data_IF_358635368129
#
_entry.id   IF_358635368129
#
_cell.length_a   1.000
_cell.length_b   1.000
_cell.length_c   1.000
_cell.angle_alpha   90.00
_cell.angle_beta   90.00
_cell.angle_gamma   90.00
#
_symmetry.space_group_name_H-M   'P 1'
#
loop_
_entity.id
_entity.type
_entity.pdbx_description
1 polymer ?
#
# COMPACT_ATOMS: atom_id res chain seq x y z
N UNK A 1 4.89 20.76 5.01
CA UNK A 1 3.79 19.67 5.20
C UNK A 1 3.37 20.39 6.76
N UNK A 2 2.40 20.39 6.99
CA UNK A 2 2.06 20.43 8.77
C UNK A 2 1.46 18.61 8.91
N UNK A 3 2.04 18.30 9.98
CA UNK A 3 2.21 16.95 9.99
C UNK A 3 1.14 16.66 11.34
N UNK A 4 0.56 17.28 12.17
CA UNK A 4 0.43 17.71 13.10
C UNK A 4 -1.18 17.53 12.77
N UNK A 5 -0.75 18.49 12.09
CA UNK A 5 -2.85 18.42 11.20
C UNK A 5 -3.49 17.10 10.51
N UNK A 6 -2.44 16.57 9.66
CA UNK A 6 -2.69 15.50 9.63
C UNK A 6 -3.10 14.01 10.05
N UNK A 7 -2.16 13.90 10.99
CA UNK A 7 -2.48 13.14 12.44
C UNK A 7 -3.32 13.12 13.31
N UNK A 8 -4.47 14.86 12.97
CA UNK A 8 -5.65 15.24 14.13
C UNK A 8 -6.31 14.87 12.79
N UNK A 9 -6.23 14.77 11.76
CA UNK A 9 -7.67 14.16 10.66
C UNK A 9 -7.39 13.02 10.70
N UNK A 10 -6.36 12.23 10.94
CA UNK A 10 -5.80 10.71 10.59
C UNK A 10 -7.25 10.21 11.71
N UNK A 11 -6.79 11.04 13.10
CA UNK A 11 -7.57 10.61 14.50
C UNK A 11 -9.03 10.70 14.31
N UNK A 12 -9.37 11.46 13.25
CA UNK A 12 -11.16 12.46 13.35
C UNK A 12 -11.49 11.81 12.63
N UNK A 13 -11.19 10.26 11.64
CA UNK A 13 -11.87 9.72 10.39
C UNK A 13 -11.94 10.14 8.67
N UNK A 14 -11.35 11.66 9.24
CA UNK A 14 -11.20 11.60 7.97
C UNK A 14 -10.41 12.22 6.63
N UNK A 15 -8.88 11.84 7.52
CA UNK A 15 -7.70 12.35 6.68
C UNK A 15 -7.38 11.31 5.06
N UNK A 16 -7.41 12.04 3.79
CA UNK A 16 -7.16 11.80 2.92
C UNK A 16 -5.83 11.52 2.49
N UNK A 17 -4.79 12.25 3.71
CA UNK A 17 -3.30 12.04 3.00
C UNK A 17 -2.58 11.60 4.60
N UNK A 18 -2.94 10.63 5.05
CA UNK A 18 -2.48 9.93 5.82
C UNK A 18 -0.83 9.46 5.36
N UNK A 19 -1.28 8.85 4.35
CA UNK A 19 0.09 8.44 3.69
C UNK A 19 1.06 9.34 3.40
N UNK A 20 1.30 10.13 3.75
CA UNK A 20 2.49 11.41 3.56
C UNK A 20 3.22 11.51 4.77
N UNK A 21 2.38 11.09 5.95
CA UNK A 21 2.67 10.83 7.18
C UNK A 21 3.26 9.82 7.56
N UNK A 22 2.35 8.36 7.78
CA UNK A 22 2.47 7.31 8.05
C UNK A 22 3.10 6.30 7.34
N UNK A 23 4.27 5.02 7.46
CA UNK A 23 5.08 4.60 6.79
C UNK A 23 6.34 4.95 6.57
N UNK A 24 7.25 4.62 5.81
CA UNK A 24 8.46 5.01 5.37
C UNK A 24 9.22 5.92 4.84
N UNK A 25 9.47 7.26 4.72
CA UNK A 25 9.63 8.48 3.90
C UNK A 25 10.82 9.17 3.99
N UNK A 26 11.91 9.24 2.79
CA UNK A 26 12.97 9.58 3.05
C UNK A 26 12.84 11.67 3.01
N UNK A 27 13.38 11.77 3.99
CA UNK A 27 13.19 13.22 4.38
C UNK A 27 14.65 13.78 5.06
N UNK A 28 14.87 14.55 4.56
CA UNK A 28 16.32 15.75 5.27
C UNK A 28 16.81 15.39 6.83
N UNK A 29 17.89 14.52 6.63
CA UNK A 29 18.58 13.89 8.21
C UNK A 29 18.36 11.88 7.31
N UNK A 30 17.42 11.36 6.43
CA UNK A 30 17.25 10.12 6.83
C UNK A 30 16.10 9.51 6.17
N UNK A 31 15.40 8.55 6.96
CA UNK A 31 14.16 7.83 6.19
C UNK A 31 13.43 8.21 7.87
N UNK A 32 12.57 8.70 7.68
CA UNK A 32 11.27 8.83 8.62
C UNK A 32 10.64 7.75 8.55
N UNK A 33 10.29 6.78 9.78
CA UNK A 33 9.23 5.82 10.08
C UNK A 33 7.97 6.06 11.09
N UNK A 34 6.76 6.42 10.50
CA UNK A 34 5.73 6.39 11.07
C UNK A 34 4.88 5.58 11.29
N UNK A 35 4.12 4.77 12.65
CA UNK A 35 2.89 3.96 13.16
C UNK A 35 2.52 4.47 13.84
N UNK A 36 0.79 4.28 13.60
CA UNK A 36 0.19 4.23 14.47
C UNK A 36 0.30 2.73 15.36
N UNK A 37 0.42 2.75 16.74
CA UNK A 37 0.26 1.21 17.53
C UNK A 37 -0.57 2.12 18.84
N UNK A 38 -1.60 1.87 19.08
CA UNK A 38 -2.00 2.24 20.69
C UNK A 38 -1.80 2.29 21.53
N UNK A 39 -2.36 0.61 21.43
CA UNK A 39 -2.27 -0.72 22.53
C UNK A 39 -0.74 -1.05 22.92
N UNK A 40 0.53 -0.79 22.16
CA UNK A 40 2.13 -0.91 22.17
C UNK A 40 2.92 -0.46 23.13
N UNK A 41 3.33 -1.39 23.87
CA UNK A 41 3.60 -1.05 25.30
C UNK A 41 5.30 -0.16 24.72
N UNK A 42 6.30 -0.73 23.51
CA UNK A 42 6.84 -0.11 23.06
C UNK A 42 7.02 -0.47 21.37
N UNK A 43 7.67 0.20 20.20
CA UNK A 43 8.13 -0.44 18.63
C UNK A 43 9.33 0.10 18.71
N UNK A 44 9.61 -1.07 17.77
CA UNK A 44 11.14 -0.85 17.38
C UNK A 44 11.37 -0.86 15.45
N UNK A 45 11.55 -0.17 15.09
CA UNK A 45 12.21 -0.77 13.48
C UNK A 45 13.12 -1.52 13.31
N UNK A 46 12.95 -2.63 12.56
CA UNK A 46 14.13 -3.84 12.25
C UNK A 46 14.51 -4.12 11.04
N UNK A 47 15.59 -4.48 10.18
CA UNK A 47 15.65 -4.70 8.92
C UNK A 47 16.64 -5.19 8.46
N UNK A 48 16.85 -4.81 7.21
CA UNK A 48 18.26 -5.20 6.29
C UNK A 48 19.72 -4.46 7.10
N UNK A 49 19.06 -3.49 7.44
CA UNK A 49 20.39 -2.28 7.85
C UNK A 49 20.75 -2.35 9.35
N UNK A 50 19.69 -3.26 10.37
CA UNK A 50 20.44 -3.45 11.68
C UNK A 50 20.66 -4.88 11.19
N UNK A 51 20.99 -5.78 10.23
CA UNK A 51 21.03 -7.09 10.27
C UNK A 51 20.14 -8.16 11.07
N UNK A 52 19.45 -7.10 11.25
CA UNK A 52 18.06 -7.62 12.01
C UNK A 52 17.93 -8.20 13.51
N UNK A 53 18.70 -7.12 14.34
CA UNK A 53 19.32 -6.78 15.45
C UNK A 53 17.96 -6.05 16.05
N UNK A 54 17.22 -6.54 16.87
CA UNK A 54 15.90 -6.19 17.14
C UNK A 54 16.05 -5.42 18.07
N UNK A 55 16.83 -4.72 18.52
CA UNK A 55 17.08 -3.80 20.08
C UNK A 55 17.67 -2.20 19.83
N UNK A 56 18.31 -2.26 18.02
CA UNK A 56 19.04 -1.16 17.97
C UNK A 56 17.96 0.02 17.66
N UNK A 57 17.01 0.43 17.15
CA UNK A 57 16.14 1.42 16.38
C UNK A 57 15.03 1.61 17.47
N UNK A 58 14.99 1.77 18.80
CA UNK A 58 13.34 1.93 19.52
C UNK A 58 13.25 3.43 18.57
N UNK A 59 11.46 3.38 18.67
CA UNK A 59 10.73 4.55 18.28
C UNK A 59 10.46 5.21 19.25
N UNK A 60 9.95 6.59 19.04
CA UNK A 60 9.43 7.56 19.92
C UNK A 60 7.72 7.77 19.95
N UNK A 61 7.39 8.16 21.03
CA UNK A 61 5.86 7.74 21.08
C UNK A 61 5.22 9.06 20.65
N UNK A 62 5.34 9.99 19.61
CA UNK A 62 5.05 11.10 19.27
C UNK A 62 3.56 11.49 20.05
N UNK A 63 2.59 11.29 20.36
CA UNK A 63 1.63 11.64 20.89
C UNK A 63 0.95 10.15 22.27
N UNK A 64 0.25 11.18 23.07
CA UNK A 64 -0.89 9.60 23.62
C UNK A 64 -1.30 9.66 22.58
N UNK A 65 -2.20 9.13 21.96
CA UNK A 65 -2.71 8.37 20.77
C UNK A 65 -2.06 7.55 20.15
N UNK A 66 -0.96 6.89 20.57
CA UNK A 66 -0.28 6.41 19.61
C UNK A 66 0.85 5.87 18.80
N UNK A 67 0.47 7.51 18.25
CA UNK A 67 1.56 7.40 17.27
C UNK A 67 3.12 7.25 17.22
N UNK A 68 3.63 6.15 16.73
CA UNK A 68 5.38 6.21 17.56
C UNK A 68 5.86 6.96 15.89
N UNK A 69 6.96 7.25 15.97
CA UNK A 69 7.75 7.92 15.36
C UNK A 69 9.74 7.85 15.24
N UNK A 70 10.16 7.42 13.96
CA UNK A 70 11.84 7.81 14.10
C UNK A 70 12.26 8.13 12.99
N UNK A 71 13.47 8.88 12.78
CA UNK A 71 14.57 9.36 11.67
C UNK A 71 15.51 8.65 12.10
N UNK A 72 16.04 7.67 11.33
CA UNK A 72 17.32 6.70 10.89
C UNK A 72 18.30 7.31 9.64
N UNK A 73 19.26 7.34 9.99
CA UNK A 73 19.91 8.09 9.03
C UNK A 73 20.84 7.26 8.27
N UNK A 74 21.32 7.26 6.94
CA UNK A 74 22.38 6.58 6.24
C UNK A 74 21.59 5.10 5.60
N UNK A 75 20.34 5.44 5.46
CA UNK A 75 19.28 4.07 4.82
C UNK A 75 19.41 4.64 3.22
N UNK A 76 18.77 3.05 2.47
CA UNK A 76 18.70 3.77 1.15
C UNK A 76 17.72 2.81 0.70
N UNK A 77 17.10 3.22 -0.70
CA UNK A 77 15.90 2.51 -1.63
C UNK A 77 16.16 0.69 -1.37
N UNK A 78 15.21 0.09 -1.37
CA UNK A 78 14.90 -0.93 -1.51
C UNK A 78 15.37 -1.98 -0.12
N UNK A 79 15.77 -1.14 0.81
CA UNK A 79 15.90 -2.31 2.22
C UNK A 79 15.01 -2.16 2.76
N UNK A 80 15.12 -3.61 3.39
CA UNK A 80 13.70 -4.10 4.17
C UNK A 80 13.59 -4.09 5.35
N UNK A 81 12.36 -4.09 6.03
CA UNK A 81 11.98 -3.48 7.63
C UNK A 81 10.99 -3.94 7.77
N UNK A 82 10.60 -4.52 9.22
CA UNK A 82 9.42 -4.69 9.71
C UNK A 82 9.12 -3.62 11.06
N UNK A 83 8.07 -3.66 11.61
CA UNK A 83 8.40 -3.47 12.91
C UNK A 83 8.26 -4.62 13.80
N UNK A 84 8.60 -4.31 15.12
CA UNK A 84 8.93 -4.97 16.11
C UNK A 84 8.20 -4.83 17.28
N UNK A 85 6.98 -4.98 17.60
CA UNK A 85 5.84 -4.60 18.26
C UNK A 85 5.91 -5.73 19.64
N UNK A 86 5.64 -4.83 20.74
CA UNK A 86 5.95 -5.46 22.48
C UNK A 86 4.68 -4.83 22.79
N UNK A 87 3.59 -5.77 22.87
CA UNK A 87 2.61 -5.71 23.49
C UNK A 87 2.58 -5.14 24.87
N UNK A 88 0.82 -4.33 25.91
CA UNK A 88 1.11 -4.14 26.89
C UNK A 88 1.47 -5.83 27.66
N UNK A 89 0.88 -6.86 27.31
CA UNK A 89 0.90 -8.14 27.86
C UNK A 89 2.86 -8.40 27.74
N UNK A 90 3.68 -7.94 26.99
CA UNK A 90 4.91 -8.19 27.23
C UNK A 90 5.33 -9.39 25.86
N UNK A 91 4.01 -9.67 25.04
CA UNK A 91 4.06 -10.50 23.40
C UNK A 91 4.93 -10.02 22.67
N UNK A 92 6.08 -10.25 21.77
CA UNK A 92 6.31 -9.86 20.59
C UNK A 92 5.56 -10.02 19.36
N UNK A 93 5.63 -8.97 18.35
CA UNK A 93 5.05 -9.30 17.23
C UNK A 93 6.04 -8.77 16.34
N UNK A 94 5.92 -8.67 14.86
CA UNK A 94 6.59 -8.54 13.68
C UNK A 94 5.76 -8.30 12.73
N UNK A 95 5.43 -6.98 12.27
CA UNK A 95 4.77 -6.80 11.89
C UNK A 95 5.24 -5.70 10.21
N UNK A 96 4.54 -5.81 9.09
CA UNK A 96 5.35 -4.97 7.95
C UNK A 96 4.18 -3.43 8.09
N UNK A 97 4.73 -2.75 7.45
CA UNK A 97 4.24 -1.76 7.76
C UNK A 97 3.07 -1.15 7.04
N UNK A 98 2.22 -0.61 7.71
CA UNK A 98 0.58 -1.19 6.96
C UNK A 98 0.79 0.47 6.05
N UNK A 99 1.25 1.17 6.01
CA UNK A 99 1.53 2.51 4.78
C UNK A 99 3.03 2.07 3.79
N UNK A 100 2.98 0.88 4.39
CA UNK A 100 4.18 0.61 2.83
C UNK A 100 3.87 1.05 1.67
N UNK A 101 4.61 1.62 0.75
CA UNK A 101 4.65 1.82 -0.63
C UNK A 101 4.92 0.50 -1.38
N UNK A 102 5.96 0.06 -0.73
CA UNK A 102 6.52 -1.77 -1.14
C UNK A 102 6.87 -2.75 -0.47
N UNK A 103 6.75 -3.82 -1.26
CA UNK A 103 6.57 -5.37 -0.07
C UNK A 103 8.10 -6.28 -0.48
N UNK A 104 8.59 -6.79 -0.16
CA UNK A 104 9.13 -8.04 -0.44
C UNK A 104 8.50 -9.11 -1.55
N UNK A 105 8.91 -8.99 -2.37
CA UNK A 105 8.09 -10.45 -3.22
C UNK A 105 7.98 -11.78 -2.27
N UNK A 106 6.72 -12.39 -2.25
CA UNK A 106 6.33 -13.53 -1.45
C UNK A 106 7.50 -14.64 -1.68
N UNK A 107 7.84 -15.64 -0.90
CA UNK A 107 7.19 -15.63 0.35
C UNK A 107 7.56 -14.99 1.86
N UNK A 108 8.23 -13.66 1.47
CA UNK A 108 8.80 -12.78 2.32
C UNK A 108 7.90 -11.80 2.81
N UNK A 109 7.83 -10.97 4.03
CA UNK A 109 6.69 -10.37 3.98
C UNK A 109 7.12 -8.95 5.01
N UNK A 110 8.36 -8.68 4.62
CA UNK A 110 9.08 -7.55 4.80
C UNK A 110 8.51 -6.24 3.98
N UNK A 111 8.66 -5.19 4.42
CA UNK A 111 7.83 -4.16 4.04
C UNK A 111 9.79 -3.52 3.53
N UNK A 112 9.75 -2.87 2.22
CA UNK A 112 10.32 -2.12 1.56
C UNK A 112 10.72 -0.86 1.19
N UNK A 113 11.95 -0.22 1.75
CA UNK A 113 12.05 1.55 1.36
C UNK A 113 11.77 1.79 -0.22
N UNK A 114 11.31 2.79 -0.37
CA UNK A 114 11.04 3.33 -1.62
C UNK A 114 10.83 5.28 -1.68
N UNK A 115 11.53 5.49 -2.46
CA UNK A 115 11.23 6.97 -2.46
C UNK A 115 10.64 7.71 -3.58
N UNK A 116 9.22 7.69 -3.31
CA UNK A 116 8.21 8.12 -4.03
C UNK A 116 8.43 9.67 -4.75
N UNK A 117 9.24 10.22 -4.03
CA UNK A 117 9.60 12.09 -4.63
C UNK A 117 10.37 11.22 -6.28
N UNK A 118 11.01 10.45 -6.67
CA UNK A 118 11.81 10.12 -7.34
C UNK A 118 10.71 9.49 -8.57
N UNK A 119 9.41 9.26 -8.20
CA UNK A 119 8.42 9.39 -9.28
C UNK A 119 8.34 10.35 -9.79
N UNK A 120 8.65 10.66 -11.67
CA UNK A 120 8.30 11.38 -12.35
C UNK A 120 7.19 11.66 -13.40
N UNK A 121 6.04 12.13 -13.53
CA UNK A 121 5.05 11.95 -14.03
C UNK A 121 4.98 12.83 -15.70
N UNK A 122 4.71 12.65 -16.61
CA UNK A 122 4.54 12.82 -17.84
C UNK A 122 3.40 13.21 -18.75
N UNK A 123 2.50 13.24 -17.74
CA UNK A 123 0.92 13.27 -18.03
C UNK A 123 -0.03 14.02 -18.24
N UNK A 124 0.64 15.50 -18.18
CA UNK A 124 0.53 16.82 -17.19
C UNK A 124 -1.02 17.16 -18.89
N UNK A 125 -0.55 16.61 -19.80
CA UNK A 125 -1.39 16.75 -21.12
C UNK A 125 -2.99 16.02 -21.09
N UNK A 126 -2.85 14.45 -20.53
CA UNK A 126 -3.92 13.91 -20.30
C UNK A 126 -4.96 14.40 -19.09
N UNK A 127 -4.18 15.32 -17.87
CA UNK A 127 -4.76 15.44 -16.90
C UNK A 127 -5.68 16.76 -17.23
N UNK A 128 -5.38 17.28 -18.10
CA UNK A 128 -5.47 18.89 -18.78
C UNK A 128 -6.86 18.07 -19.33
N UNK A 129 -6.59 17.50 -20.21
CA UNK A 129 -7.90 17.50 -21.21
C UNK A 129 -8.71 16.48 -20.67
N UNK A 130 -8.57 15.85 -19.55
CA UNK A 130 -9.70 14.90 -19.15
C UNK A 130 -10.75 15.18 -18.89
N UNK A 131 -11.76 14.60 -18.98
CA UNK A 131 -13.17 15.71 -18.92
C UNK A 131 -14.22 14.52 -17.55
N UNK A 132 -15.30 14.80 -16.92
CA UNK A 132 -15.58 13.65 -16.52
C UNK A 132 -16.77 12.82 -17.54
N UNK A 133 -16.79 13.66 -18.99
CA UNK A 133 -16.95 12.13 -19.97
C UNK A 133 -18.30 11.66 -20.30
N UNK A 134 -19.39 12.27 -19.62
CA UNK A 134 -20.68 11.20 -19.39
C UNK A 134 -21.46 11.29 -20.88
N UNK A 135 -20.82 11.72 -22.19
CA UNK A 135 -21.54 12.09 -22.91
C UNK A 135 -20.75 11.38 -23.99
N UNK A 136 -19.69 10.47 -23.57
CA UNK A 136 -18.69 9.85 -24.61
C UNK A 136 -18.74 8.40 -24.19
N UNK A 137 -18.67 7.34 -24.92
CA UNK A 137 -18.78 5.58 -24.67
C UNK A 137 -17.28 5.91 -24.05
N UNK A 138 -17.66 4.75 -23.28
CA UNK A 138 -16.50 3.95 -22.28
C UNK A 138 -16.61 2.75 -22.51
N UNK A 139 -15.55 2.00 -23.24
CA UNK A 139 -15.64 0.83 -23.53
C UNK A 139 -14.05 0.26 -22.80
N UNK A 140 -14.39 -0.60 -21.79
CA UNK A 140 -13.18 -1.10 -20.73
C UNK A 140 -12.78 -2.50 -20.77
N UNK A 141 -11.57 -2.24 -20.87
CA UNK A 141 -11.17 -4.31 -21.14
C UNK A 141 -10.44 -4.17 -19.13
N UNK A 142 -11.43 -5.03 -18.99
CA UNK A 142 -10.92 -5.87 -17.55
C UNK A 142 -9.43 -6.45 -17.68
N UNK A 143 -8.93 -6.38 -16.98
CA UNK A 143 -7.34 -7.40 -17.10
C UNK A 143 -6.63 -7.57 -15.73
N UNK A 144 -6.73 -9.12 -15.48
CA UNK A 144 -5.75 -9.78 -14.26
C UNK A 144 -4.70 -10.01 -15.20
N UNK A 145 -3.21 -9.10 -14.54
CA UNK A 145 -1.98 -9.21 -15.03
C UNK A 145 -1.56 -10.25 -15.10
N UNK A 146 -1.49 -11.06 -13.61
CA UNK A 146 -1.02 -12.21 -13.44
C UNK A 146 -1.50 -13.35 -14.21
N UNK A 147 -2.55 -13.08 -15.19
CA UNK A 147 -2.85 -14.20 -15.95
C UNK A 147 -2.93 -13.87 -17.40
N UNK A 148 -2.87 -12.42 -18.37
CA UNK A 148 -2.90 -11.79 -19.31
C UNK A 148 -1.93 -12.68 -20.18
N UNK A 149 -0.61 -12.74 -19.99
CA UNK A 149 0.83 -12.86 -20.76
C UNK A 149 2.08 -13.13 -19.64
N UNK A 150 2.54 -14.51 -20.10
CA UNK A 150 3.48 -15.07 -19.32
C UNK A 150 5.09 -14.47 -20.39
N UNK A 151 6.24 -14.70 -19.65
CA UNK A 151 7.69 -14.44 -20.37
C UNK A 151 8.45 -15.94 -19.25
N UNK A 152 8.13 -17.17 -20.27
CA UNK A 152 8.79 -18.01 -19.05
C UNK A 152 7.38 -18.87 -18.04
N UNK A 153 8.02 -18.83 -17.29
CA UNK A 153 7.03 -19.14 -15.92
C UNK A 153 6.68 -17.74 -14.92
N UNK A 154 7.24 -16.39 -15.42
CA UNK A 154 6.73 -15.19 -14.99
C UNK A 154 5.75 -14.80 -15.60
N UNK A 155 4.96 -13.90 -14.90
CA UNK A 155 3.68 -13.01 -15.57
C UNK A 155 4.59 -11.91 -16.14
N UNK A 156 4.06 -10.92 -16.94
CA UNK A 156 4.83 -10.11 -17.84
C UNK A 156 4.88 -8.70 -16.65
N UNK A 157 6.27 -8.42 -16.91
CA UNK A 157 6.69 -7.08 -16.09
C UNK A 157 5.53 -5.64 -16.70
N UNK A 158 5.67 -4.84 -15.86
CA UNK A 158 4.52 -3.74 -16.34
C UNK A 158 5.26 -3.06 -17.63
N UNK A 159 6.40 -2.90 -18.08
CA UNK A 159 7.48 -2.40 -18.82
C UNK A 159 7.17 -3.56 -20.89
N UNK A 160 6.95 -4.50 -20.10
CA UNK A 160 6.27 -5.73 -21.14
C UNK A 160 5.04 -5.59 -21.36
N UNK A 161 4.13 -5.36 -20.31
CA UNK A 161 2.52 -5.04 -20.50
C UNK A 161 2.60 -4.14 -21.27
N UNK A 162 2.51 -2.94 -21.41
CA UNK A 162 3.18 -1.48 -21.80
C UNK A 162 3.05 -1.77 -23.72
N UNK A 163 4.21 -2.79 -23.52
CA UNK A 163 4.35 -3.03 -25.03
C UNK A 163 3.85 -3.83 -25.58
N UNK A 164 2.95 -4.57 -25.56
CA UNK A 164 2.12 -5.77 -26.13
C UNK A 164 0.35 -4.94 -25.72
N UNK A 165 0.44 -4.35 -24.13
CA UNK A 165 -0.84 -4.36 -24.71
C UNK A 165 -2.31 -3.37 -24.54
N UNK A 166 -1.17 -1.88 -24.87
CA UNK A 166 -1.19 -0.81 -25.26
C UNK A 166 -1.37 -0.63 -26.88
N UNK A 167 -0.64 -1.43 -27.87
CA UNK A 167 -1.54 -1.71 -29.17
C UNK A 167 -2.93 -2.88 -29.21
N UNK A 168 -2.54 -3.65 -28.09
CA UNK A 168 -4.04 -4.34 -28.34
C UNK A 168 -4.91 -3.64 -28.06
N UNK A 169 -5.12 -2.71 -26.82
CA UNK A 169 -6.25 -1.99 -26.17
C UNK A 169 -6.65 -1.12 -27.56
N UNK A 170 -5.99 -0.57 -28.36
CA UNK A 170 -5.98 0.83 -29.44
C UNK A 170 -6.85 -0.03 -30.32
N UNK A 171 -6.14 -1.42 -30.78
CA UNK A 171 -6.75 -2.09 -32.51
C UNK A 171 -7.94 -2.48 -31.84
N UNK A 172 -8.62 -3.02 -30.24
CA UNK A 172 -9.95 -3.30 -30.26
C UNK A 172 -10.54 -2.03 -30.02
N UNK A 173 -10.09 -1.22 -29.96
CA UNK A 173 -11.13 0.02 -29.57
C UNK A 173 -11.54 0.18 -28.41
N UNK A 174 -10.88 0.06 -27.37
CA UNK A 174 -10.93 -0.37 -26.14
C UNK A 174 -10.56 1.33 -25.56
N UNK A 175 -10.95 2.23 -24.69
CA UNK A 175 -10.68 3.25 -24.04
C UNK A 175 -10.31 3.29 -22.57
N UNK A 176 -10.13 2.34 -22.02
CA UNK A 176 -9.84 2.20 -20.92
C UNK A 176 -9.60 0.65 -20.48
N UNK A 177 -8.46 0.50 -19.47
CA UNK A 177 -7.96 -0.81 -18.87
C UNK A 177 -8.27 -0.51 -17.24
N UNK A 178 -9.07 -1.53 -16.84
CA UNK A 178 -9.44 -1.33 -15.28
C UNK A 178 -8.22 -2.99 -14.87
N UNK A 179 -7.42 -2.61 -14.00
CA UNK A 179 -6.35 -3.41 -13.72
C UNK A 179 -7.15 -3.55 -11.84
N UNK A 180 -7.32 -5.27 -12.44
CA UNK A 180 -8.07 -5.94 -11.27
C UNK A 180 -6.61 -5.57 -9.73
N UNK A 181 -7.06 -5.98 -8.40
CA UNK A 181 -6.58 -5.04 -7.36
C UNK A 181 -4.82 -5.49 -7.40
N UNK A 182 -4.11 -4.49 -7.52
CA UNK A 182 -2.27 -4.10 -7.58
C UNK A 182 -1.99 -3.84 -6.29
N UNK A 183 -2.90 -3.91 -5.59
CA UNK A 183 -2.19 -3.88 -3.52
C UNK A 183 -1.66 -5.18 -3.23
N UNK A 184 -0.48 -5.13 -2.41
CA UNK A 184 -0.03 -6.40 -2.60
C UNK A 184 -0.79 -7.45 -1.55
N UNK A 185 -0.42 -8.60 -1.90
CA UNK A 185 -1.53 -10.02 -1.14
C UNK A 185 -0.38 -11.05 -1.60
N UNK A 186 -0.93 -11.76 -0.14
CA UNK A 186 -0.06 -13.27 -0.31
C UNK A 186 -0.20 -14.23 -1.00
N UNK A 187 -1.40 -14.17 -1.29
CA UNK A 187 -2.23 -15.45 -2.12
C UNK A 187 -2.57 -15.33 -3.75
N UNK A 188 -1.98 -15.96 -4.23
CA UNK A 188 -2.49 -15.63 -6.24
C UNK A 188 -3.49 -16.47 -5.94
N UNK A 189 -4.20 -17.12 -6.17
CA UNK A 189 -5.21 -18.02 -6.03
C UNK A 189 -6.18 -16.84 -5.96
N UNK A 190 -6.07 -15.81 -5.32
CA UNK A 190 -6.94 -14.66 -4.87
C UNK A 190 -7.29 -13.47 -5.63
N UNK A 191 -6.55 -13.39 -6.85
CA UNK A 191 -5.76 -12.48 -8.06
C UNK A 191 -5.88 -11.19 -7.55
N UNK A 192 -5.28 -10.97 -6.15
CA UNK A 192 -5.36 -9.73 -5.34
C UNK A 192 -6.48 -9.19 -4.54
N UNK A 193 -7.83 -9.83 -4.10
CA UNK A 193 -8.73 -9.28 -3.33
C UNK A 193 -8.62 -9.81 -2.29
N UNK A 194 -7.44 -10.17 -1.72
CA UNK A 194 -7.25 -10.85 -0.49
C UNK A 194 -6.04 -9.43 -0.16
N UNK A 195 -6.02 -9.01 0.18
CA UNK A 195 -5.03 -7.81 0.08
C UNK A 195 -4.14 -7.70 1.77
N UNK A 196 -2.95 -7.60 1.73
CA UNK A 196 -2.18 -7.39 3.08
C UNK A 196 -1.58 -5.98 2.91
N UNK A 197 -1.42 -5.25 2.24
CA UNK A 197 -0.81 -3.99 1.57
C UNK A 197 -1.17 -3.02 1.13
N UNK A 198 -2.43 -2.47 1.38
CA UNK A 198 -3.27 -1.25 1.36
C UNK A 198 -2.64 -0.17 0.49
N UNK A 199 -1.29 0.09 0.72
CA UNK A 199 -0.41 1.47 -0.26
C UNK A 199 0.73 0.40 -1.01
N UNK A 200 0.74 -0.61 -0.97
CA UNK A 200 1.91 -1.33 -1.03
C UNK A 200 1.60 -1.82 -2.50
N UNK A 201 2.17 -1.66 -3.66
CA UNK A 201 2.07 -2.33 -5.07
C UNK A 201 2.45 -3.55 -4.62
N UNK A 202 2.31 -4.45 -5.31
CA UNK A 202 2.47 -5.79 -5.75
C UNK A 202 3.76 -6.06 -6.26
N UNK A 203 4.68 -6.44 -5.79
CA UNK A 203 5.73 -6.90 -6.22
C UNK A 203 5.87 -8.18 -7.54
N UNK A 204 4.37 -8.18 -7.72
CA UNK A 204 5.22 -9.50 -8.93
C UNK A 204 5.09 -9.21 -10.03
N UNK A 205 4.94 -7.77 -10.82
CA UNK A 205 4.99 -7.34 -11.89
C UNK A 205 5.90 -5.96 -12.37
N UNK A 206 6.74 -6.18 -11.46
CA UNK A 206 7.67 -4.61 -11.10
C UNK A 206 7.33 -3.76 -10.08
N UNK A 207 8.34 -3.13 -10.05
CA UNK A 207 8.37 -2.15 -9.38
C UNK A 207 7.24 -0.87 -9.14
N UNK A 208 7.56 0.37 -8.30
CA UNK A 208 6.34 1.28 -8.40
C UNK A 208 7.01 2.37 -9.87
N UNK A 209 8.21 2.60 -10.39
CA UNK A 209 8.97 2.99 -11.04
C UNK A 209 8.11 2.46 -12.17
N UNK A 210 8.31 1.39 -12.16
CA UNK A 210 7.68 0.41 -13.87
C UNK A 210 6.35 0.64 -13.65
N UNK A 211 5.41 0.62 -12.81
CA UNK A 211 4.12 0.82 -13.00
C UNK A 211 3.82 2.42 -13.43
N UNK A 212 4.89 3.23 -12.60
CA UNK A 212 4.72 4.89 -12.93
C UNK A 212 4.58 4.71 -14.90
N UNK A 213 6.06 4.13 -15.04
CA UNK A 213 6.04 4.48 -16.54
C UNK A 213 4.96 3.62 -17.01
N UNK A 214 4.15 2.72 -17.02
CA UNK A 214 3.37 2.01 -17.54
C UNK A 214 2.05 3.22 -17.46
N UNK A 215 1.28 4.14 -16.92
CA UNK A 215 0.15 4.17 -16.81
C UNK A 215 0.87 5.48 -17.17
N UNK A 216 1.75 6.39 -17.27
CA UNK A 216 2.13 7.50 -18.15
C UNK A 216 1.85 7.14 -19.75
N UNK A 217 2.92 5.59 -20.38
CA UNK A 217 2.55 5.13 -21.49
C UNK A 217 1.16 5.12 -21.90
N UNK A 218 0.29 4.27 -21.22
CA UNK A 218 -1.37 4.33 -21.45
C UNK A 218 -1.97 5.93 -21.62
N UNK A 219 -1.68 6.55 -20.77
CA UNK A 219 -2.27 7.98 -20.66
C UNK A 219 -1.48 8.89 -21.99
N UNK A 220 -0.28 8.44 -22.38
CA UNK A 220 0.20 9.14 -23.69
C UNK A 220 -0.78 8.71 -24.76
N UNK A 221 -1.31 7.42 -24.64
CA UNK A 221 -1.87 6.58 -25.75
C UNK A 221 -3.49 7.09 -25.67
N UNK A 222 -3.80 8.05 -25.00
CA UNK A 222 -5.20 8.32 -24.86
C UNK A 222 -5.80 7.13 -24.23
N UNK A 223 -5.19 6.41 -23.35
CA UNK A 223 -6.19 4.98 -22.34
C UNK A 223 -6.13 5.60 -21.16
N UNK A 224 -7.40 5.64 -20.92
CA UNK A 224 -7.27 5.76 -19.11
C UNK A 224 -7.01 4.41 -18.34
N UNK A 225 -6.59 4.60 -17.04
CA UNK A 225 -6.54 3.61 -16.27
C UNK A 225 -7.42 3.75 -14.78
N UNK A 226 -8.17 2.58 -14.57
CA UNK A 226 -9.29 2.50 -13.34
C UNK A 226 -8.44 1.71 -12.51
N UNK A 227 -8.53 1.37 -11.13
CA UNK A 227 -7.70 0.72 -10.26
C UNK A 227 -8.71 -0.06 -9.54
N UNK A 228 -8.72 -1.48 -9.66
CA UNK A 228 -9.91 -2.27 -8.76
C UNK A 228 -9.33 -2.04 -7.34
N UNK A 229 -9.99 -1.46 -5.97
CA UNK A 229 -9.37 -1.61 -4.71
C UNK A 229 -10.56 -1.99 -3.70
N UNK A 230 -10.24 -2.82 -2.57
CA UNK A 230 -10.77 -4.12 -1.97
C UNK A 230 -10.42 -3.35 -0.89
N UNK A 231 -11.64 -2.40 -0.12
CA UNK A 231 -11.76 -1.67 0.78
C UNK A 231 -12.43 -2.24 1.93
N UNK A 232 -12.92 -3.13 2.05
CA UNK A 232 -13.73 -4.64 3.02
C UNK A 232 -13.12 -5.35 3.74
N UNK A 233 -12.24 -6.29 3.35
CA UNK A 233 -11.90 -7.22 4.80
C UNK A 233 -10.34 -7.21 3.85
N UNK A 234 -9.52 -7.83 4.67
CA UNK A 234 -7.65 -8.12 4.55
C UNK A 234 -7.37 -9.44 5.08
N UNK A 235 -6.15 -10.13 4.78
CA UNK A 235 -6.35 -11.04 5.15
C UNK A 235 -5.10 -11.47 6.76
N UNK A 236 -5.89 -12.63 7.27
CA UNK A 236 -5.71 -13.04 8.61
C UNK A 236 -3.87 -13.12 9.23
N UNK A 237 -3.19 -13.26 8.09
CA UNK A 237 -1.97 -13.30 7.98
C UNK A 237 -1.09 -12.70 9.44
N UNK A 238 -0.28 -13.39 10.05
CA UNK A 238 0.36 -12.64 11.28
C UNK A 238 1.01 -11.46 10.90
N UNK A 239 1.91 -11.43 9.84
CA UNK A 239 2.47 -10.27 9.69
C UNK A 239 2.01 -8.78 9.49
N UNK A 240 0.48 -9.37 8.81
CA UNK A 240 -0.33 -7.96 8.40
C UNK A 240 -1.27 -7.58 9.29
N UNK A 241 -1.61 -6.88 9.33
CA UNK A 241 -3.14 -6.04 9.93
C UNK A 241 -3.67 -6.42 11.14
N UNK A 242 -4.06 -8.31 11.05
CA UNK A 242 -4.80 -8.64 12.50
C UNK A 242 -3.89 -8.68 12.99
N UNK A 243 -4.62 -8.05 14.61
CA UNK A 243 -4.06 -8.15 15.69
C UNK A 243 -2.41 -6.84 16.36
N UNK A 244 -2.96 -5.74 14.96
CA UNK A 244 -1.81 -5.25 14.67
C UNK A 244 -0.42 -4.96 15.96
N UNK A 245 -1.20 -4.18 16.47
CA UNK A 245 -0.07 -4.00 18.11
C UNK A 245 -0.44 -4.89 19.49
N UNK A 246 -1.13 -5.95 18.63
CA UNK A 246 -1.44 -7.20 20.19
C UNK A 246 -3.59 -6.82 20.75
N UNK A 247 -3.77 -5.82 20.04
CA UNK A 247 -5.27 -6.04 20.62
C UNK A 247 -6.21 -5.66 19.00
N UNK A 248 -7.08 -6.02 18.65
CA UNK A 248 -7.99 -5.97 17.66
C UNK A 248 -8.00 -4.35 17.16
N UNK A 249 -7.13 -3.88 15.90
CA UNK A 249 -7.10 -2.20 16.20
C UNK A 249 -7.61 -2.02 14.27
N UNK A 250 -7.43 -2.79 13.56
CA UNK A 250 -8.03 -2.99 12.07
C UNK A 250 -9.78 -3.30 12.19
N UNK A 251 -9.69 -4.82 12.40
CA UNK A 251 -10.78 -5.78 12.59
C UNK A 251 -11.61 -4.70 13.27
N UNK A 252 -12.76 -5.84 13.79
CA UNK A 252 -14.19 -5.49 15.09
C UNK A 252 -13.45 -6.62 15.94
N UNK A 253 -13.62 -6.14 17.67
CA UNK A 253 -13.12 -6.63 18.69
C UNK A 253 -13.38 -7.82 18.71
N UNK A 254 -14.88 -8.55 18.37
CA UNK A 254 -15.87 -9.69 18.21
C UNK A 254 -15.50 -10.57 17.33
N UNK A 255 -15.70 -11.61 16.97
CA UNK A 255 -15.12 -12.88 16.14
C UNK A 255 -16.27 -12.64 15.02
N UNK A 256 -17.28 -12.35 15.87
CA UNK A 256 -18.53 -12.76 14.83
C UNK A 256 -18.40 -11.41 13.06
N UNK A 257 -18.80 -10.16 13.93
CA UNK A 257 -18.41 -9.34 13.02
C UNK A 257 -16.94 -9.11 12.41
N UNK A 258 -15.91 -9.87 12.77
CA UNK A 258 -14.61 -9.54 12.21
C UNK A 258 -14.22 -10.45 11.29
N UNK A 259 -15.40 -11.98 11.10
CA UNK A 259 -14.77 -12.49 10.30
C UNK A 259 -15.43 -12.76 9.54
N UNK A 260 -15.34 -12.52 7.96
CA UNK A 260 -15.79 -12.71 6.80
C UNK A 260 -16.11 -13.69 6.11
N UNK A 261 -16.65 -14.27 5.41
CA UNK A 261 -17.07 -15.14 4.71
C UNK A 261 -16.56 -15.74 3.72
N UNK A 262 -15.47 -15.20 3.24
CA UNK A 262 -14.06 -15.58 2.29
C UNK A 262 -12.76 -15.61 3.42
N UNK A 263 -13.27 -16.11 4.50
CA UNK A 263 -12.00 -16.15 5.46
C UNK A 263 -10.85 -14.94 5.83
N UNK A 264 -11.30 -14.18 5.66
CA UNK A 264 -10.54 -12.86 5.69
C UNK A 264 -11.17 -12.44 6.79
N UNK A 265 -10.68 -11.17 7.44
CA UNK A 265 -10.87 -10.21 8.67
C UNK A 265 -11.47 -8.95 7.88
N UNK A 266 -12.85 -8.75 8.34
CA UNK A 266 -13.54 -6.95 8.18
C UNK A 266 -13.10 -6.06 8.74
N UNK A 267 -13.02 -5.12 7.93
CA UNK A 267 -12.53 -3.76 8.59
C UNK A 267 -13.15 -3.18 9.53
N UNK A 268 -13.33 -2.96 11.01
CA UNK A 268 -13.81 -2.02 11.82
C UNK A 268 -14.51 -0.23 12.00
N UNK A 269 -15.32 -0.30 10.82
CA UNK A 269 -15.36 0.78 10.35
C UNK A 269 -16.22 1.81 10.91
N UNK A 270 -16.24 1.69 12.24
CA UNK A 270 -16.73 2.34 13.49
C UNK A 270 -15.56 3.08 14.20
N UNK A 271 -13.92 2.63 13.88
CA UNK A 271 -13.33 2.97 14.18
C UNK A 271 -12.69 4.13 13.39
N UNK A 272 -12.00 5.13 13.59
CA UNK A 272 -12.15 6.79 13.11
C UNK A 272 -10.44 6.53 11.96
N UNK A 273 -9.86 6.05 12.77
CA UNK A 273 -8.11 5.48 12.33
C UNK A 273 -8.52 4.29 11.27
N UNK A 274 -8.87 3.43 11.04
CA UNK A 274 -9.54 3.05 9.95
C UNK A 274 -10.16 3.42 8.81
N UNK A 275 -11.13 4.56 9.04
CA UNK A 275 -11.79 5.18 8.08
C UNK A 275 -10.93 5.95 7.51
N UNK A 276 -9.40 6.53 8.25
CA UNK A 276 -9.06 7.27 7.54
C UNK A 276 -7.88 6.63 6.56
N UNK A 277 -7.10 5.28 7.47
CA UNK A 277 -6.31 4.45 7.04
C UNK A 277 -6.92 4.11 4.96
N UNK A 278 -8.00 3.78 5.22
CA UNK A 278 -9.03 3.28 3.99
C UNK A 278 -9.02 4.63 2.95
N UNK A 279 -9.56 5.69 3.34
CA UNK A 279 -9.79 6.79 2.46
C UNK A 279 -8.59 7.28 2.24
N UNK A 280 -7.27 7.43 2.86
CA UNK A 280 -5.84 7.95 2.46
C UNK A 280 -5.50 6.76 1.34
N UNK A 281 -6.24 5.40 1.43
CA UNK A 281 -5.54 4.52 0.45
C UNK A 281 -5.75 4.99 -0.85
N UNK A 282 -7.06 5.04 -0.61
CA UNK A 282 -8.07 4.96 -1.75
C UNK A 282 -7.51 6.69 -2.73
N UNK A 283 -7.31 7.81 -1.90
CA UNK A 283 -6.41 9.02 -2.21
C UNK A 283 -4.92 8.47 -2.62
N UNK A 284 -4.34 7.96 -2.37
CA UNK A 284 -2.80 8.00 -2.47
C UNK A 284 -3.15 6.82 -4.05
N UNK A 285 -3.98 6.20 -4.61
CA UNK A 285 -4.07 5.31 -5.29
C UNK A 285 -4.30 6.11 -6.77
N UNK A 286 -4.87 7.16 -6.23
CA UNK A 286 -5.14 8.37 -7.99
C UNK A 286 -4.83 10.12 -7.64
N UNK A 287 -3.97 9.68 -6.31
CA UNK A 287 -2.98 11.20 -6.92
C UNK A 287 -2.02 10.83 -7.60
#
# INVERSE_FOLDING_TARGET
>A
MNLERIIEEFHQGHSLNAYEVFGAHFVDGGVRFTVYAPHAENVWVVGSFTNWDENQILMERMNFQGVWTITVPYLNEWEVYKYKIQTRTGNILYKADPFAFYSETRPNTASKLVDLNKLTWTDDKWLQDRSLNFDKPMNIYELYVGGWKRNGEHPYSYDMLADELIPYIKENGYTHIELMPLSEYPFDGSWGYQVSGYYSLTSRYGNPQEFNRFVDRCHAAGIGIIIDMVPVHFVKDDFGLRYFDGEALYEYPNEYDANSEWGTMNFNLWNEEVRSFLMSSAAFWVN
#
